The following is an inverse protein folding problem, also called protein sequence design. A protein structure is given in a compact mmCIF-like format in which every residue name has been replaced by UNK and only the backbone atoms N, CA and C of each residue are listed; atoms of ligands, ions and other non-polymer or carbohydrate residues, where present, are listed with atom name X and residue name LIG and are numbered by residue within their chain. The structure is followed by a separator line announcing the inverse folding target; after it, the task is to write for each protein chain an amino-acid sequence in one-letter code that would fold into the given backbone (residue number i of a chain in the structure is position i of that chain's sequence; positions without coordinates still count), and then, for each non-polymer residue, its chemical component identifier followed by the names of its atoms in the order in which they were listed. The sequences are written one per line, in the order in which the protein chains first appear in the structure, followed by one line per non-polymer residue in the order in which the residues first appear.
data_IF_218499159473
#
_entry.id   IF_218499159473
#
_cell.length_a   1.000
_cell.length_b   1.000
_cell.length_c   1.000
_cell.angle_alpha   90.00
_cell.angle_beta   90.00
_cell.angle_gamma   90.00
#
_symmetry.space_group_name_H-M   'P 1'
#
loop_
_entity.id
_entity.type
_entity.pdbx_description
1 polymer ?
#
# COMPACT_ATOMS: atom_id res chain seq x y z
N UNK A 1 -4.61 7.41 19.58
CA UNK A 1 -4.88 7.07 17.87
C UNK A 1 -3.67 6.60 17.18
N UNK A 2 -3.21 5.79 16.71
CA UNK A 2 -2.68 5.48 15.89
C UNK A 2 -2.57 6.71 14.18
N UNK A 3 -1.45 7.00 13.76
CA UNK A 3 -1.23 7.90 12.55
C UNK A 3 -0.83 7.35 11.29
N UNK A 4 -1.46 7.21 10.29
CA UNK A 4 -1.10 6.94 8.88
C UNK A 4 -0.85 7.85 7.82
N UNK A 5 0.04 7.08 7.11
CA UNK A 5 0.05 7.72 5.66
C UNK A 5 0.86 7.20 4.91
N UNK A 6 1.53 7.48 3.88
CA UNK A 6 2.04 7.48 2.68
C UNK A 6 3.32 8.13 2.43
N UNK A 7 4.41 7.10 2.12
CA UNK A 7 5.53 7.74 2.03
C UNK A 7 5.43 8.16 0.23
N UNK A 8 6.11 9.59 -0.16
CA UNK A 8 6.55 10.18 -1.42
C UNK A 8 7.62 10.17 -1.61
N UNK A 9 7.66 10.34 -3.22
CA UNK A 9 9.04 10.28 -3.92
C UNK A 9 8.59 11.80 -4.92
N UNK A 10 9.72 12.09 -4.71
CA UNK A 10 9.88 13.38 -5.74
C UNK A 10 10.36 13.03 -6.86
N UNK A 11 9.80 13.06 -8.15
CA UNK A 11 10.09 12.65 -9.39
C UNK A 11 10.88 13.93 -9.94
N UNK A 12 10.11 15.30 -9.90
CA UNK A 12 10.81 16.26 -10.65
C UNK A 12 10.55 17.43 -9.33
N UNK A 13 11.50 18.34 -9.74
CA UNK A 13 11.10 19.90 -9.11
C UNK A 13 11.61 20.80 -9.60
N UNK A 14 10.43 22.16 -9.37
CA UNK A 14 11.04 23.31 -10.18
C UNK A 14 11.06 24.61 -9.19
N UNK A 15 12.07 25.33 -9.33
CA UNK A 15 12.61 26.30 -7.88
C UNK A 15 11.63 27.75 -8.54
N UNK A 16 11.39 28.28 -8.36
CA UNK A 16 10.76 29.96 -9.30
C UNK A 16 12.06 31.25 -8.47
N UNK A 17 12.48 31.72 -8.83
CA UNK A 17 13.98 32.23 -7.95
C UNK A 17 13.08 33.62 -7.56
N UNK A 18 12.00 33.85 -7.81
CA UNK A 18 11.55 34.89 -7.62
C UNK A 18 10.19 34.91 -6.80
N UNK A 19 9.97 34.25 -6.42
CA UNK A 19 8.63 33.27 -5.32
C UNK A 19 8.86 32.68 -4.30
N UNK A 20 10.18 32.16 -3.79
CA UNK A 20 11.01 31.88 -2.94
C UNK A 20 9.71 30.10 -3.05
N UNK A 21 9.60 29.68 -4.33
CA UNK A 21 8.51 28.84 -4.11
C UNK A 21 9.54 27.51 -5.06
N UNK A 22 9.09 26.27 -4.05
CA UNK A 22 9.74 25.02 -4.77
C UNK A 22 8.15 24.49 -5.02
N UNK A 23 8.29 24.07 -6.47
CA UNK A 23 7.34 23.36 -7.22
C UNK A 23 7.20 21.66 -7.63
N UNK A 24 6.96 20.55 -6.81
CA UNK A 24 7.39 19.14 -6.59
C UNK A 24 6.26 18.57 -7.18
N UNK A 25 6.86 17.85 -8.05
CA UNK A 25 6.36 16.34 -8.34
C UNK A 25 6.65 15.10 -8.11
N UNK A 26 5.53 14.39 -7.09
CA UNK A 26 5.73 13.36 -6.64
C UNK A 26 5.10 11.94 -6.75
N UNK A 27 5.22 11.11 -6.39
CA UNK A 27 4.57 9.66 -6.39
C UNK A 27 4.37 9.07 -5.47
N UNK A 28 3.28 8.66 -4.93
CA UNK A 28 3.40 8.22 -3.86
C UNK A 28 3.66 6.24 -3.77
N UNK A 29 4.47 5.76 -2.77
CA UNK A 29 5.20 4.76 -2.73
C UNK A 29 4.63 3.63 -1.79
N UNK A 30 4.69 3.82 -0.71
CA UNK A 30 4.42 2.86 0.94
C UNK A 30 3.27 2.99 1.78
N UNK A 31 2.85 2.49 1.85
CA UNK A 31 1.95 2.92 3.08
C UNK A 31 2.09 3.03 4.31
N UNK A 32 2.32 3.75 5.57
CA UNK A 32 3.17 3.38 6.54
C UNK A 32 2.21 3.84 8.21
N UNK A 33 2.55 3.67 9.18
CA UNK A 33 1.95 3.83 10.53
C UNK A 33 2.68 4.42 11.40
N UNK A 34 2.40 5.55 11.84
CA UNK A 34 2.76 6.01 13.52
C UNK A 34 2.57 5.25 14.52
N UNK A 35 3.22 4.13 14.76
CA UNK A 35 3.04 3.34 16.25
C UNK A 35 2.37 3.96 17.54
N UNK A 36 3.60 5.05 17.94
CA UNK A 36 3.44 6.16 19.21
C UNK A 36 3.55 7.48 18.36
N UNK A 37 2.48 8.35 18.45
CA UNK A 37 2.25 9.71 17.89
C UNK A 37 3.23 10.52 18.99
N UNK A 38 3.65 9.82 20.10
CA UNK A 38 4.59 10.61 21.04
C UNK A 38 6.00 10.63 20.36
N UNK A 39 6.33 9.63 18.99
CA UNK A 39 7.66 10.14 18.71
C UNK A 39 7.62 11.00 17.71
N UNK A 40 6.89 11.73 17.10
CA UNK A 40 6.81 13.30 16.35
C UNK A 40 7.24 14.00 17.30
N UNK A 41 8.48 14.67 16.46
CA UNK A 41 9.11 16.03 17.07
C UNK A 41 9.17 16.44 15.77
N UNK A 42 9.32 17.64 16.71
CA UNK A 42 9.90 18.76 15.05
C UNK A 42 11.40 18.94 15.79
N UNK A 43 11.86 19.24 14.47
CA UNK A 43 13.63 19.73 14.73
C UNK A 43 13.84 21.39 14.80
N UNK A 44 15.05 21.59 14.53
CA UNK A 44 15.47 23.33 14.77
C UNK A 44 14.73 23.84 13.41
N UNK A 45 14.54 23.64 12.37
CA UNK A 45 13.82 23.95 11.39
C UNK A 45 12.52 23.81 11.24
N UNK A 46 11.84 23.33 12.62
CA UNK A 46 10.19 23.14 12.12
C UNK A 46 9.81 22.06 11.69
N UNK A 47 10.62 21.32 10.76
CA UNK A 47 10.35 19.84 10.25
C UNK A 47 9.68 18.94 11.39
N UNK A 48 8.76 18.22 10.84
CA UNK A 48 8.11 17.37 11.31
C UNK A 48 8.85 15.91 11.13
N UNK A 49 9.35 14.84 12.03
CA UNK A 49 9.93 13.78 12.06
C UNK A 49 9.26 13.03 12.91
N UNK A 50 9.41 11.84 12.82
CA UNK A 50 8.52 10.68 13.19
C UNK A 50 8.95 9.60 12.55
N UNK A 51 9.12 8.23 13.65
CA UNK A 51 9.66 6.84 13.36
C UNK A 51 8.22 6.29 12.71
N UNK A 52 8.32 5.67 11.80
CA UNK A 52 7.29 4.70 10.30
C UNK A 52 7.64 3.39 10.65
N UNK A 53 6.68 2.33 10.48
CA UNK A 53 6.72 1.17 10.39
C UNK A 53 5.39 0.89 8.51
N UNK A 54 6.52 0.67 8.02
CA UNK A 54 5.73 0.15 6.37
C UNK A 54 4.86 -1.12 6.81
N UNK A 55 3.85 -0.37 6.31
CA UNK A 55 2.66 -1.74 5.99
C UNK A 55 2.90 -2.61 4.29
N UNK A 56 2.96 -3.47 4.80
CA UNK A 56 2.90 -4.71 3.74
C UNK A 56 1.48 -4.51 2.66
N UNK A 57 1.65 -4.61 1.51
CA UNK A 57 0.81 -4.88 0.46
C UNK A 57 0.65 -6.01 0.57
N UNK A 58 -1.21 -5.82 1.09
CA UNK A 58 -1.55 -7.72 0.80
C UNK A 58 -1.88 -7.89 -0.14
N UNK A 59 -1.34 -9.18 -1.08
CA UNK A 59 -1.67 -9.50 -2.36
C UNK A 59 -2.52 -11.12 -1.97
N UNK A 60 -3.87 -11.02 -1.91
CA UNK A 60 -4.29 -12.06 -2.07
C UNK A 60 -4.52 -13.26 -3.14
N UNK A 61 -4.16 -14.39 -3.04
CA UNK A 61 -4.44 -15.45 -4.04
C UNK A 61 -5.14 -15.66 -4.60
N UNK A 62 -5.74 -15.68 -5.56
CA UNK A 62 -7.35 -16.10 -6.31
C UNK A 62 -7.35 -17.63 -5.45
N UNK A 63 -8.65 -17.88 -5.04
CA UNK A 63 -8.52 -19.34 -3.99
C UNK A 63 -9.03 -19.77 -5.42
N UNK A 64 -8.46 -21.04 -5.66
CA UNK A 64 -8.15 -22.56 -6.93
C UNK A 64 -9.70 -22.41 -6.91
N UNK A 65 -10.34 -22.14 -8.28
CA UNK A 65 -11.80 -22.48 -8.65
C UNK A 65 -12.13 -24.02 -8.53
N UNK A 66 -12.96 -24.39 -7.51
CA UNK A 66 -13.63 -26.01 -7.62
C UNK A 66 -13.39 -26.42 -8.68
N UNK A 67 -12.50 -27.73 -9.01
CA UNK A 67 -12.39 -28.37 -10.29
C UNK A 67 -13.60 -29.26 -10.30
N UNK A 68 -14.38 -28.80 -11.60
CA UNK A 68 -15.97 -29.16 -12.03
C UNK A 68 -15.50 -30.35 -12.47
N UNK A 69 -15.40 -31.53 -11.79
CA UNK A 69 -15.24 -33.19 -12.41
C UNK A 69 -16.57 -33.35 -13.50
N UNK A 70 -16.35 -33.07 -14.38
CA UNK A 70 -17.70 -33.36 -15.73
C UNK A 70 -16.63 -34.22 -16.15
N UNK A 71 -17.03 -35.47 -16.70
CA UNK A 71 -18.36 -36.54 -16.30
C UNK A 71 -17.84 -38.01 -16.53
N UNK A 72 -18.43 -38.43 -14.96
CA UNK A 72 -18.31 -40.13 -15.19
C UNK A 72 -20.09 -40.09 -15.59
N UNK A 73 -20.22 -40.64 -16.82
CA UNK A 73 -21.50 -41.25 -17.06
C UNK A 73 -21.62 -43.01 -16.31
N UNK A 74 -22.05 -43.37 -14.84
CA UNK A 74 -22.29 -44.21 -14.66
C UNK A 74 -23.73 -44.80 -15.55
N UNK A 75 -23.17 -46.12 -16.19
CA UNK A 75 -24.72 -46.87 -17.01
C UNK A 75 -24.60 -47.66 -15.95
N UNK A 76 -26.01 -47.94 -15.42
CA UNK A 76 -26.37 -48.77 -14.74
C UNK A 76 -27.30 -49.77 -15.47
N UNK A 77 -26.69 -51.14 -16.03
CA UNK A 77 -27.34 -51.98 -16.37
C UNK A 77 -28.35 -52.99 -15.75
N UNK A 78 -29.63 -52.37 -16.27
CA UNK A 78 -30.57 -53.40 -15.46
C UNK A 78 -30.58 -54.85 -16.36
N UNK A 79 -30.00 -56.52 -15.94
CA UNK A 79 -30.68 -57.45 -16.45
C UNK A 79 -32.15 -57.76 -15.70
N UNK A 80 -33.14 -58.04 -16.81
CA UNK A 80 -34.47 -58.56 -16.85
C UNK A 80 -34.41 -59.68 -16.31
#
# INVERSE_FOLDING_TARGET
DPKYGTTAEIVSYYEELNDESLQLKIIGRQRFIIDDPSTIKRDLNGILRAYVRILPDLQLKRPPLPVISQNYIHTINFVL
#
